data_IF_448024427572
#
_entry.id   IF_448024427572
#
_cell.length_a   1.000
_cell.length_b   1.000
_cell.length_c   1.000
_cell.angle_alpha   90.00
_cell.angle_beta   90.00
_cell.angle_gamma   90.00
#
_symmetry.space_group_name_H-M   'P 1'
#
loop_
_entity.id
_entity.type
_entity.pdbx_description
1 polymer ?
#
# COMPACT_ATOMS: atom_id res chain seq x y z
N UNK A 1 19.67 6.20 -8.08
CA UNK A 1 19.85 6.07 -9.30
C UNK A 1 18.91 5.22 -9.67
N UNK A 2 18.71 5.40 -11.04
CA UNK A 2 17.13 5.34 -12.51
C UNK A 2 18.06 3.85 -13.12
N UNK A 3 17.25 3.49 -12.60
CA UNK A 3 17.63 1.97 -13.53
C UNK A 3 16.51 1.92 -14.77
N UNK A 4 17.62 2.21 -16.15
CA UNK A 4 17.16 2.13 -17.52
C UNK A 4 17.04 1.02 -18.02
N UNK A 5 16.18 0.51 -19.03
CA UNK A 5 16.42 -0.87 -19.31
C UNK A 5 15.11 -0.94 -20.67
N UNK A 6 15.70 -1.24 -21.23
CA UNK A 6 14.63 -1.40 -22.87
C UNK A 6 14.20 -3.07 -22.83
N UNK A 7 12.86 -2.70 -23.67
CA UNK A 7 11.82 -3.37 -24.17
C UNK A 7 13.12 -4.50 -25.68
N UNK A 8 12.70 -5.38 -25.39
CA UNK A 8 12.96 -6.35 -27.10
C UNK A 8 12.49 -5.45 -28.02
N UNK A 9 12.75 -4.54 -29.17
CA UNK A 9 12.57 -4.25 -29.99
C UNK A 9 12.53 -2.67 -30.15
N UNK A 10 13.01 -2.15 -28.81
CA UNK A 10 13.30 -0.65 -28.83
C UNK A 10 11.86 0.12 -28.90
N UNK A 11 10.17 -0.73 -28.53
CA UNK A 11 9.23 0.38 -28.26
C UNK A 11 9.09 1.03 -27.28
N UNK A 12 9.68 0.73 -25.75
CA UNK A 12 9.80 1.32 -24.95
C UNK A 12 11.13 1.65 -23.97
N UNK A 13 10.73 2.30 -23.20
CA UNK A 13 12.09 2.86 -22.41
C UNK A 13 11.23 2.99 -21.19
N UNK A 14 11.92 1.57 -20.38
CA UNK A 14 11.12 1.88 -18.74
C UNK A 14 12.50 2.51 -17.79
N UNK A 15 11.60 3.85 -17.03
CA UNK A 15 12.56 3.80 -15.57
C UNK A 15 11.86 2.68 -14.59
N UNK A 16 13.13 2.10 -13.59
CA UNK A 16 12.64 1.55 -12.81
C UNK A 16 12.25 2.57 -11.14
N UNK A 17 11.24 2.43 -11.03
CA UNK A 17 10.96 2.76 -9.45
C UNK A 17 10.70 1.40 -8.57
N UNK A 18 10.76 1.86 -7.45
CA UNK A 18 10.96 1.00 -6.27
C UNK A 18 9.97 1.55 -4.68
N UNK A 19 9.62 0.43 -4.51
CA UNK A 19 8.57 0.86 -3.03
C UNK A 19 8.77 -0.07 -1.57
N UNK A 20 8.59 0.75 -0.98
CA UNK A 20 8.93 -0.33 0.24
C UNK A 20 7.79 -0.59 1.10
N UNK A 21 7.07 -1.39 1.31
CA UNK A 21 6.49 -1.55 2.43
C UNK A 21 7.41 -1.01 3.95
N UNK A 22 7.16 0.33 4.50
CA UNK A 22 7.47 0.08 5.94
C UNK A 22 6.72 -0.09 7.18
N UNK A 23 5.80 -1.27 7.41
CA UNK A 23 5.30 -1.64 8.61
C UNK A 23 6.41 -2.44 9.21
N UNK A 24 6.99 -2.52 10.52
CA UNK A 24 7.88 -2.85 11.89
C UNK A 24 7.18 -4.37 11.31
N UNK A 25 5.97 -4.64 11.45
CA UNK A 25 5.75 -6.40 11.90
C UNK A 25 5.25 -6.95 10.20
N UNK A 26 5.41 -6.33 9.40
CA UNK A 26 5.34 -7.18 7.96
C UNK A 26 7.06 -7.59 8.08
N UNK A 27 7.11 -9.01 8.05
CA UNK A 27 8.18 -9.91 7.76
C UNK A 27 8.68 -9.79 6.53
N UNK A 28 7.41 -9.19 5.62
CA UNK A 28 7.50 -9.60 4.63
C UNK A 28 8.61 -9.15 3.68
N UNK A 29 9.63 -9.57 3.39
CA UNK A 29 10.84 -9.28 2.70
C UNK A 29 10.54 -8.74 1.17
N UNK A 30 9.46 -8.59 0.63
CA UNK A 30 9.40 -7.57 -0.57
C UNK A 30 9.26 -6.37 -1.07
N UNK A 31 9.14 -6.07 -1.96
CA UNK A 31 9.04 -4.29 -2.32
C UNK A 31 8.47 -4.38 -3.63
N UNK A 32 7.69 -3.10 -3.80
CA UNK A 32 6.78 -3.11 -5.04
C UNK A 32 7.92 -2.48 -6.14
N UNK A 33 8.27 -3.57 -7.17
CA UNK A 33 8.63 -2.97 -8.16
C UNK A 33 7.95 -2.34 -9.62
N UNK A 34 7.86 -0.96 -9.61
CA UNK A 34 7.35 -0.71 -11.20
C UNK A 34 8.11 -0.12 -12.35
N UNK A 35 8.00 -0.52 -13.20
CA UNK A 35 8.44 -0.04 -14.88
C UNK A 35 7.64 1.10 -15.15
N UNK A 36 8.14 2.22 -15.22
CA UNK A 36 7.54 3.28 -15.86
C UNK A 36 7.60 3.30 -16.97
N UNK A 37 7.07 3.35 -18.07
CA UNK A 37 7.39 3.71 -19.57
C UNK A 37 7.30 5.39 -19.42
N UNK A 38 8.95 5.67 -20.50
CA UNK A 38 9.63 7.11 -20.17
C UNK A 38 8.65 8.25 -20.68
N UNK A 39 8.01 7.55 -21.74
CA UNK A 39 6.24 8.44 -22.77
C UNK A 39 5.37 7.97 -22.70
N UNK A 40 4.87 6.91 -22.11
CA UNK A 40 3.57 7.03 -21.35
C UNK A 40 3.41 6.13 -20.22
N UNK A 41 3.09 7.22 -19.11
CA UNK A 41 3.36 6.80 -18.19
C UNK A 41 1.92 5.88 -17.22
N UNK A 42 1.17 5.60 -18.37
CA UNK A 42 -0.32 4.89 -18.05
C UNK A 42 0.33 3.56 -18.59
N UNK A 43 0.91 3.25 -19.34
CA UNK A 43 1.80 2.04 -19.46
C UNK A 43 2.66 1.57 -18.33
N UNK A 44 2.10 1.72 -17.27
CA UNK A 44 2.78 1.51 -16.07
C UNK A 44 2.84 -0.38 -15.67
N UNK A 45 3.63 -1.10 -15.35
CA UNK A 45 3.68 -2.14 -14.83
C UNK A 45 3.71 -2.28 -13.55
N UNK A 46 3.80 -3.06 -12.65
CA UNK A 46 3.82 -2.61 -11.84
C UNK A 46 3.23 -4.51 -10.67
N UNK A 47 4.11 -4.97 -10.19
CA UNK A 47 4.47 -5.89 -9.05
C UNK A 47 4.99 -5.93 -7.91
N UNK A 48 5.23 -6.97 -7.08
CA UNK A 48 5.59 -7.19 -5.78
C UNK A 48 6.77 -8.21 -6.01
N UNK A 49 7.99 -7.78 -5.97
CA UNK A 49 9.06 -8.83 -5.75
C UNK A 49 9.40 -9.11 -4.82
N UNK A 50 9.63 -10.31 -4.32
CA UNK A 50 10.02 -10.79 -3.13
C UNK A 50 11.50 -10.62 -2.90
N UNK A 51 12.61 -10.67 -1.75
CA UNK A 51 13.92 -10.71 -2.02
C UNK A 51 14.14 -12.13 -2.02
N UNK A 52 13.37 -12.99 -2.93
CA UNK A 52 14.07 -14.53 -3.18
C UNK A 52 14.03 -14.53 -4.05
N UNK A 53 13.41 -13.40 -4.91
CA UNK A 53 13.44 -13.24 -6.50
C UNK A 53 11.91 -13.81 -7.11
N UNK A 54 11.27 -14.26 -6.05
CA UNK A 54 9.51 -14.38 -6.76
C UNK A 54 9.17 -13.24 -6.46
N UNK A 55 7.30 -13.12 -8.02
CA UNK A 55 6.81 -12.25 -8.03
C UNK A 55 5.09 -12.56 -7.34
N UNK A 56 4.66 -11.55 -7.38
CA UNK A 56 2.84 -11.50 -7.10
C UNK A 56 2.48 -10.56 -7.99
N UNK A 57 0.93 -10.42 -8.27
CA UNK A 57 -0.10 -9.20 -8.86
C UNK A 57 -0.26 -8.52 -7.44
N UNK A 58 -0.02 -7.02 -7.64
CA UNK A 58 -0.36 -6.00 -6.72
C UNK A 58 -2.00 -6.20 -6.56
N UNK A 59 -2.77 -6.26 -5.14
CA UNK A 59 -3.90 -6.33 -4.84
C UNK A 59 -4.40 -5.12 -5.68
N UNK A 60 -6.28 -5.40 -6.22
CA UNK A 60 -6.98 -4.36 -6.49
C UNK A 60 -5.90 -3.36 -7.70
N UNK A 61 -4.58 -3.87 -8.48
CA UNK A 61 -4.01 -3.36 -9.76
C UNK A 61 -4.38 -4.10 -11.46
N UNK A 62 -4.85 -3.37 -12.16
CA UNK A 62 -4.87 -4.20 -13.39
C UNK A 62 -4.00 -5.41 -13.51
N UNK A 63 -4.50 -6.43 -14.19
CA UNK A 63 -3.82 -7.78 -14.48
C UNK A 63 -2.89 -7.66 -15.40
N UNK A 64 -1.87 -7.18 -15.47
CA UNK A 64 -0.56 -7.58 -16.58
C UNK A 64 -0.75 -8.01 -17.86
N UNK A 65 -0.64 -7.33 -19.34
CA UNK A 65 -0.60 -8.11 -20.36
C UNK A 65 0.29 -9.47 -19.97
N UNK A 66 -0.35 -10.72 -21.38
CA UNK A 66 1.06 -11.21 -21.44
C UNK A 66 2.21 -10.92 -21.54
N UNK A 67 2.29 -9.44 -22.83
CA UNK A 67 3.64 -8.85 -22.80
C UNK A 67 4.35 -8.42 -21.31
N UNK A 68 3.60 -7.65 -20.45
CA UNK A 68 4.00 -7.12 -19.79
C UNK A 68 4.38 -8.35 -18.39
N UNK A 69 3.82 -9.50 -18.21
CA UNK A 69 4.17 -10.50 -17.29
C UNK A 69 5.01 -11.12 -17.82
N UNK A 70 5.84 -10.95 -19.64
CA UNK A 70 6.96 -12.04 -20.12
C UNK A 70 8.35 -11.08 -19.35
N UNK A 71 7.77 -9.19 -19.86
CA UNK A 71 9.23 -8.37 -19.09
C UNK A 71 9.88 -8.58 -17.60
N UNK A 72 8.13 -8.74 -17.19
CA UNK A 72 8.52 -9.21 -15.46
C UNK A 72 9.44 -10.19 -15.42
N UNK A 73 8.64 -11.28 -15.95
CA UNK A 73 9.83 -12.47 -15.70
C UNK A 73 10.93 -12.92 -16.22
N UNK A 74 11.47 -12.05 -17.09
CA UNK A 74 12.92 -11.91 -18.03
C UNK A 74 13.58 -10.96 -16.89
N UNK A 75 13.26 -9.93 -16.15
CA UNK A 75 13.66 -8.83 -15.34
C UNK A 75 14.25 -9.97 -14.76
N UNK A 76 13.27 -10.38 -13.91
CA UNK A 76 14.05 -11.00 -12.72
C UNK A 76 14.87 -11.75 -12.27
N UNK A 77 14.56 -12.69 -13.36
CA UNK A 77 15.91 -13.90 -13.90
C UNK A 77 16.55 -12.91 -13.97
N UNK A 78 17.08 -12.15 -14.82
CA UNK A 78 18.27 -11.32 -15.32
C UNK A 78 18.78 -10.42 -14.00
N UNK A 79 18.34 -9.88 -12.59
CA UNK A 79 18.47 -9.03 -11.75
C UNK A 79 19.81 -9.48 -11.09
N UNK A 80 20.67 -8.56 -11.07
CA UNK A 80 21.84 -8.41 -10.91
C UNK A 80 21.81 -8.85 -9.27
N UNK A 81 22.96 -9.73 -8.38
CA UNK A 81 22.71 -9.77 -7.11
C UNK A 81 23.04 -8.24 -6.10
N UNK A 82 24.00 -7.49 -6.81
CA UNK A 82 24.25 -5.94 -6.15
C UNK A 82 22.81 -5.18 -6.52
N UNK A 83 22.11 -5.52 -7.72
CA UNK A 83 20.88 -4.90 -7.54
C UNK A 83 19.73 -5.43 -6.20
N UNK A 84 19.75 -6.18 -5.79
CA UNK A 84 19.13 -7.19 -5.21
C UNK A 84 19.89 -6.57 -4.34
N UNK A 85 21.28 -6.39 -3.82
CA UNK A 85 21.92 -6.41 -2.19
C UNK A 85 21.00 -4.81 -1.98
N UNK A 86 21.19 -3.93 -3.04
CA UNK A 86 21.11 -2.53 -3.03
C UNK A 86 19.11 -2.13 -2.64
N UNK A 87 18.49 -2.92 -3.17
CA UNK A 87 17.34 -2.97 -2.62
C UNK A 87 16.77 -3.52 -1.67
N UNK A 88 17.32 -4.36 -1.26
CA UNK A 88 17.39 -4.68 0.06
C UNK A 88 17.60 -3.53 1.14
N UNK A 89 18.89 -3.14 1.00
CA UNK A 89 19.42 -1.81 2.12
C UNK A 89 18.37 -1.12 2.01
N UNK A 90 17.52 -0.71 0.60
CA UNK A 90 16.72 0.57 0.90
C UNK A 90 15.43 0.30 1.66
N UNK A 91 15.00 -0.91 1.44
CA UNK A 91 13.90 -1.32 2.21
C UNK A 91 14.18 -1.37 3.53
N UNK A 92 15.43 -1.85 4.04
CA UNK A 92 15.63 -1.65 5.56
C UNK A 92 15.72 -0.34 5.91
N UNK A 93 16.64 0.49 5.37
CA UNK A 93 16.60 2.04 5.85
C UNK A 93 14.91 2.79 5.58
N UNK A 94 14.15 2.37 4.72
CA UNK A 94 12.80 2.80 4.87
C UNK A 94 11.64 2.75 5.52
N UNK A 95 12.12 1.33 6.34
CA UNK A 95 11.56 0.95 7.34
C UNK A 95 12.33 1.35 8.77
N UNK A 96 13.38 1.42 8.86
CA UNK A 96 13.94 2.08 9.84
C UNK A 96 13.74 3.42 10.30
N UNK A 97 13.81 4.61 8.91
CA UNK A 97 13.65 5.83 8.98
C UNK A 97 11.82 6.38 8.79
N UNK A 98 11.32 5.94 7.86
CA UNK A 98 10.15 5.81 7.68
C UNK A 98 9.49 6.11 8.71
N UNK A 99 9.60 5.28 9.83
CA UNK A 99 8.95 4.94 10.95
C UNK A 99 9.39 6.28 11.59
N UNK A 100 10.01 6.73 11.75
CA UNK A 100 10.71 8.02 12.44
C UNK A 100 10.81 9.23 12.16
N UNK A 101 10.70 9.25 10.69
CA UNK A 101 10.21 10.16 9.71
C UNK A 101 9.30 10.01 8.34
N UNK A 102 8.21 9.80 8.66
CA UNK A 102 7.19 9.20 7.50
C UNK A 102 7.61 9.70 6.00
N UNK A 103 8.34 11.13 6.37
CA UNK A 103 7.99 12.12 4.94
C UNK A 103 9.53 12.05 4.44
N UNK A 104 10.56 11.05 4.93
CA UNK A 104 12.05 10.68 4.71
C UNK A 104 12.07 9.50 3.35
N UNK A 105 10.83 9.03 3.42
CA UNK A 105 10.93 7.85 2.27
C UNK A 105 9.69 7.71 1.54
N UNK A 106 8.42 8.47 1.84
CA UNK A 106 7.59 8.54 1.01
C UNK A 106 7.33 9.55 0.16
N UNK A 107 7.30 8.66 -1.47
CA UNK A 107 6.83 10.01 -2.35
C UNK A 107 5.14 9.59 -2.72
N UNK A 108 4.29 11.01 -2.88
CA UNK A 108 3.39 10.95 -2.84
C UNK A 108 2.86 11.01 -4.85
N UNK A 109 2.47 9.74 -5.04
CA UNK A 109 1.42 9.67 -6.26
C UNK A 109 0.21 8.93 -6.39
N UNK A 110 -0.49 9.94 -7.38
CA UNK A 110 -2.16 9.34 -6.90
C UNK A 110 -2.34 7.57 -6.81
N UNK A 111 -1.66 7.39 -7.94
CA UNK A 111 -1.67 5.88 -8.54
C UNK A 111 -0.74 4.52 -7.99
N UNK A 112 0.36 4.88 -6.89
CA UNK A 112 1.15 4.04 -6.21
C UNK A 112 0.49 3.70 -4.48
N UNK A 113 1.14 2.09 -4.60
CA UNK A 113 0.80 1.94 -3.48
C UNK A 113 1.32 2.36 -2.28
N UNK A 114 2.43 3.61 -2.19
CA UNK A 114 3.22 4.22 -1.50
C UNK A 114 2.30 5.00 -0.29
N UNK A 115 0.99 5.00 -1.32
CA UNK A 115 -0.18 5.86 -0.57
C UNK A 115 -0.80 5.83 0.26
N UNK A 116 -0.62 4.83 0.73
CA UNK A 116 -0.99 3.79 1.69
C UNK A 116 -0.69 4.03 3.26
N UNK A 117 -1.07 4.77 3.78
CA UNK A 117 -0.26 4.88 5.24
C UNK A 117 -0.57 3.85 6.41
N UNK A 118 0.39 2.91 6.58
CA UNK A 118 0.24 2.04 7.86
C UNK A 118 0.51 3.04 8.96
N UNK A 119 -0.48 3.18 9.81
CA UNK A 119 -0.23 3.65 10.92
C UNK A 119 -0.19 3.12 12.13
N UNK A 120 1.29 2.00 12.16
CA UNK A 120 1.73 1.51 13.32
C UNK A 120 2.29 1.49 14.39
N UNK A 121 3.01 1.09 16.05
CA UNK A 121 1.95 1.56 17.25
C UNK A 121 3.50 2.12 17.56
N UNK A 122 3.72 3.01 17.08
CA UNK A 122 4.22 4.52 17.78
C UNK A 122 3.18 5.23 18.83
N UNK A 123 2.35 5.00 18.09
CA UNK A 123 1.00 5.50 18.76
C UNK A 123 0.24 4.48 20.10
N UNK A 124 0.63 4.89 21.08
CA UNK A 124 0.26 4.09 22.26
C UNK A 124 -1.29 3.55 22.47
N UNK A 125 -1.69 3.48 21.46
CA UNK A 125 -3.38 3.00 21.10
C UNK A 125 -3.64 1.30 20.40
N UNK A 126 -2.87 0.48 20.82
CA UNK A 126 -2.98 -0.57 20.07
C UNK A 126 -4.45 -1.26 19.92
N UNK A 127 -4.65 -1.58 18.84
CA UNK A 127 -6.54 -2.54 18.48
C UNK A 127 -6.85 -3.57 18.35
N UNK A 128 -6.17 -3.63 20.12
CA UNK A 128 -6.06 -5.25 20.64
C UNK A 128 -7.77 -5.97 21.78
N UNK A 129 -7.95 -7.07 21.04
CA UNK A 129 -9.27 -7.48 21.92
C UNK A 129 -9.21 -8.87 21.88
N UNK A 130 -10.63 -9.47 23.09
CA UNK A 130 -10.65 -10.59 23.07
C UNK A 130 -11.77 -11.26 22.75
N UNK A 131 -11.78 -12.62 22.07
CA UNK A 131 -12.41 -13.06 21.65
C UNK A 131 -12.61 -14.55 21.52
N UNK A 132 -13.45 -15.51 22.31
CA UNK A 132 -13.31 -16.98 22.27
C UNK A 132 -12.47 -17.25 23.21
N UNK A 133 -12.21 -16.72 24.36
CA UNK A 133 -11.11 -16.41 25.24
C UNK A 133 -9.60 -16.39 24.34
N UNK A 134 -9.40 -16.47 23.62
CA UNK A 134 -8.39 -15.96 22.46
C UNK A 134 -7.83 -14.24 22.20
N UNK A 135 -6.63 -14.13 21.68
CA UNK A 135 -6.50 -12.88 21.68
C UNK A 135 -6.15 -12.31 20.41
N UNK A 136 -6.85 -11.19 19.78
CA UNK A 136 -6.84 -10.44 18.60
C UNK A 136 -6.32 -9.26 18.35
N UNK A 137 -5.77 -8.62 17.29
CA UNK A 137 -5.73 -7.16 17.38
C UNK A 137 -5.68 -6.81 15.94
N UNK A 138 -5.98 -5.09 15.76
CA UNK A 138 -6.43 -5.13 14.17
C UNK A 138 -5.28 -4.07 13.27
N UNK A 139 -5.50 -4.12 12.24
CA UNK A 139 -4.47 -3.54 11.56
C UNK A 139 -5.44 -2.30 10.79
N UNK A 140 -5.06 -1.16 10.88
CA UNK A 140 -5.70 -0.01 10.14
C UNK A 140 -5.18 0.49 8.93
N UNK A 141 -5.34 0.72 7.83
CA UNK A 141 -4.98 1.39 6.86
C UNK A 141 -5.95 1.58 6.29
N UNK A 142 -4.77 3.23 5.77
CA UNK A 142 -5.87 4.58 4.90
C UNK A 142 -5.11 4.76 3.98
N UNK A 143 -5.67 5.32 2.85
CA UNK A 143 -5.04 6.34 1.90
C UNK A 143 -4.99 8.02 2.12
N UNK A 144 -3.90 7.61 1.72
CA UNK A 144 -3.20 9.13 2.58
C UNK A 144 -3.24 10.26 1.57
N UNK A 145 -4.06 9.95 -0.01
CA UNK A 145 -4.55 11.00 -0.85
C UNK A 145 -5.89 11.89 -0.63
N UNK A 146 -4.95 13.08 0.07
CA UNK A 146 -5.98 13.86 0.16
C UNK A 146 -7.48 14.46 -0.93
N UNK A 147 -6.77 14.16 -2.07
CA UNK A 147 -8.05 14.46 -3.15
C UNK A 147 -9.08 13.29 -3.06
N UNK A 148 -8.99 12.26 -2.45
CA UNK A 148 -9.95 11.14 -2.68
C UNK A 148 -10.74 11.38 -1.76
N UNK A 149 -12.28 11.60 -1.81
CA UNK A 149 -12.95 11.60 -0.76
C UNK A 149 -13.18 10.82 -0.13
N UNK A 150 -12.99 9.48 -0.59
CA UNK A 150 -13.26 7.98 0.14
C UNK A 150 -12.74 8.18 1.78
N UNK A 151 -13.46 8.01 2.67
CA UNK A 151 -13.38 8.16 4.54
C UNK A 151 -13.13 6.47 4.79
N UNK A 152 -12.96 5.84 3.81
CA UNK A 152 -12.91 3.86 4.60
C UNK A 152 -11.73 4.06 5.13
N UNK A 153 -11.70 2.93 6.07
CA UNK A 153 -10.66 2.77 6.70
C UNK A 153 -10.40 1.08 6.21
N UNK A 154 -9.80 0.56 5.94
CA UNK A 154 -9.18 -1.21 5.94
C UNK A 154 -8.92 -1.66 6.99
N UNK A 155 -9.68 -2.38 7.39
CA UNK A 155 -9.40 -3.38 8.93
C UNK A 155 -8.62 -4.39 8.43
N UNK A 156 -7.40 -5.10 9.36
CA UNK A 156 -6.99 -6.62 8.83
C UNK A 156 -6.96 -7.19 10.36
N UNK A 157 -7.61 -7.92 10.77
CA UNK A 157 -8.01 -8.67 11.88
C UNK A 157 -7.11 -10.10 12.01
N UNK A 158 -6.06 -9.77 13.19
CA UNK A 158 -5.26 -11.33 13.60
C UNK A 158 -4.93 -11.54 14.51
N UNK A 159 -5.21 -12.83 14.45
CA UNK A 159 -4.96 -13.72 15.95
C UNK A 159 -3.80 -13.21 16.66
N UNK A 160 -3.13 -12.83 17.94
CA UNK A 160 -2.38 -12.78 18.59
C UNK A 160 -1.66 -13.80 18.73
N UNK A 161 -0.67 -14.44 17.67
CA UNK A 161 0.45 -15.49 18.57
C UNK A 161 1.73 -14.65 18.08
N UNK A 162 2.51 -14.89 19.36
CA UNK A 162 4.04 -14.68 19.23
C UNK A 162 4.95 -15.42 18.65
N UNK A 163 4.31 -16.82 17.85
CA UNK A 163 5.23 -17.79 17.75
C UNK A 163 5.39 -17.92 16.12
N UNK A 164 4.08 -17.01 15.82
CA UNK A 164 3.46 -17.41 14.15
C UNK A 164 4.54 -15.83 13.42
N UNK A 165 5.38 -15.79 12.59
CA UNK A 165 5.93 -14.52 11.87
C UNK A 165 5.11 -14.16 11.01
N UNK A 166 4.31 -14.67 10.25
CA UNK A 166 3.95 -14.10 9.27
C UNK A 166 1.90 -15.15 8.96
N UNK A 167 1.57 -14.36 9.94
CA UNK A 167 0.28 -14.99 10.20
C UNK A 167 -0.47 -14.28 9.23
N UNK A 168 -1.68 -14.57 8.68
CA UNK A 168 -2.67 -14.16 7.45
C UNK A 168 -3.78 -13.58 8.54
N UNK A 169 -4.41 -12.67 7.81
CA UNK A 169 -5.55 -11.83 8.59
C UNK A 169 -6.75 -13.31 8.91
N UNK A 170 -7.32 -13.08 9.51
CA UNK A 170 -8.21 -14.24 9.87
C UNK A 170 -9.47 -13.30 8.84
N UNK A 171 -9.54 -11.86 8.72
CA UNK A 171 -10.66 -11.08 8.08
C UNK A 171 -10.19 -9.77 7.20
N UNK A 172 -10.39 -9.52 6.35
CA UNK A 172 -10.39 -8.03 6.12
C UNK A 172 -11.61 -7.33 6.04
N UNK A 173 -12.04 -6.26 6.73
CA UNK A 173 -13.40 -5.52 6.99
C UNK A 173 -12.77 -3.78 6.74
N UNK A 174 -14.07 -3.30 5.93
CA UNK A 174 -14.22 -1.56 5.49
C UNK A 174 -14.75 -1.44 6.76
N UNK A 175 -14.21 -0.40 7.53
CA UNK A 175 -14.81 0.66 8.26
C UNK A 175 -15.09 1.60 7.53
N UNK A 176 -16.31 1.67 7.63
CA UNK A 176 -16.89 3.01 6.62
C UNK A 176 -17.32 3.89 7.97
N UNK A 177 -17.14 5.18 8.10
CA UNK A 177 -17.49 6.20 8.84
C UNK A 177 -19.18 6.69 9.53
N UNK A 178 -19.99 6.24 7.34
CA UNK A 178 -21.09 6.66 7.32
C UNK A 178 -21.88 5.59 7.86
N UNK A 179 -22.49 5.51 8.72
CA UNK A 179 -23.59 4.57 9.42
C UNK A 179 -24.45 3.39 8.66
N UNK A 180 -24.75 3.92 7.52
CA UNK A 180 -25.66 3.52 6.70
C UNK A 180 -24.71 2.34 5.71
N UNK A 181 -23.65 2.70 4.72
CA UNK A 181 -22.79 2.06 4.24
C UNK A 181 -21.87 0.94 5.43
N UNK A 182 -21.77 0.95 6.39
CA UNK A 182 -21.06 0.13 7.14
C UNK A 182 -21.98 -0.73 7.93
N UNK A 183 -23.48 -0.57 7.90
CA UNK A 183 -24.72 -1.60 8.09
C UNK A 183 -24.87 -2.43 7.04
N UNK A 184 -24.67 -1.76 5.66
CA UNK A 184 -24.51 -2.94 4.52
C UNK A 184 -22.91 -3.53 4.14
N UNK A 185 -21.92 -3.05 4.64
CA UNK A 185 -20.95 -4.20 5.24
C UNK A 185 -20.78 -5.13 6.25
N UNK A 186 -21.11 -4.46 7.29
CA UNK A 186 -21.77 -5.76 8.41
C UNK A 186 -22.73 -6.66 7.39
N UNK A 187 -23.62 -6.34 7.21
CA UNK A 187 -24.31 -7.52 6.57
C UNK A 187 -23.70 -8.64 5.60
N UNK A 188 -22.96 -8.44 4.73
CA UNK A 188 -22.15 -9.31 4.43
C UNK A 188 -21.09 -10.04 5.12
N UNK A 189 -20.79 -9.82 6.78
CA UNK A 189 -20.06 -10.82 7.11
C UNK A 189 -20.56 -12.09 7.24
N UNK A 190 -19.52 -13.08 8.06
CA UNK A 190 -19.88 -14.18 7.78
C UNK A 190 -20.45 -14.10 9.64
N UNK A 191 -21.30 -14.85 10.05
CA UNK A 191 -21.85 -14.67 11.52
C UNK A 191 -20.20 -14.30 12.74
N UNK A 192 -19.40 -15.50 12.61
CA UNK A 192 -17.78 -15.22 13.11
C UNK A 192 -17.76 -13.58 13.70
N UNK A 193 -17.52 -13.30 11.98
CA UNK A 193 -16.80 -12.01 11.60
C UNK A 193 -17.81 -10.80 12.54
N UNK A 194 -18.53 -11.13 12.41
CA UNK A 194 -19.69 -10.14 12.64
C UNK A 194 -19.35 -10.16 14.75
N UNK A 195 -19.43 -11.09 15.00
CA UNK A 195 -19.25 -11.68 16.13
C UNK A 195 -17.96 -11.12 16.74
N UNK A 196 -16.63 -11.01 16.15
CA UNK A 196 -15.56 -10.49 16.31
C UNK A 196 -15.55 -9.43 16.43
N UNK A 197 -16.34 -8.50 15.43
CA UNK A 197 -16.46 -6.91 15.34
C UNK A 197 -16.98 -6.19 16.16
N UNK A 198 -17.91 -6.87 16.93
CA UNK A 198 -18.87 -6.89 17.84
C UNK A 198 -17.57 -6.79 19.24
N UNK A 199 -17.01 -7.67 19.60
CA UNK A 199 -16.40 -7.79 20.51
C UNK A 199 -15.27 -6.84 20.46
N UNK A 200 -14.69 -6.82 19.16
CA UNK A 200 -13.74 -5.58 19.15
C UNK A 200 -14.35 -3.71 19.34
N UNK A 201 -15.48 -3.45 19.11
CA UNK A 201 -16.17 -2.42 19.33
C UNK A 201 -16.28 -2.50 20.96
N UNK A 202 -17.08 -3.51 21.54
CA UNK A 202 -17.08 -3.82 22.93
C UNK A 202 -15.55 -3.33 23.88
N UNK A 203 -14.34 -4.08 23.42
CA UNK A 203 -13.23 -3.84 24.06
C UNK A 203 -12.82 -2.47 23.65
N UNK A 204 -12.83 -1.61 22.73
CA UNK A 204 -12.68 -0.60 22.24
C UNK A 204 -13.55 0.54 22.10
N UNK A 205 -14.01 0.98 23.33
CA UNK A 205 -15.27 2.03 23.85
C UNK A 205 -15.18 3.27 22.54
N UNK A 206 -13.93 3.65 22.18
CA UNK A 206 -13.63 4.83 21.76
C UNK A 206 -12.81 4.61 19.98
N UNK A 207 -13.29 3.16 19.54
CA UNK A 207 -13.21 2.68 17.99
C UNK A 207 -13.37 4.04 17.20
N UNK A 208 -14.35 4.42 17.35
CA UNK A 208 -14.77 5.34 16.42
C UNK A 208 -13.73 6.47 16.23
N UNK A 209 -13.36 7.13 17.37
CA UNK A 209 -12.82 8.42 17.32
C UNK A 209 -11.13 8.58 17.27
N UNK A 210 -10.33 6.98 17.58
CA UNK A 210 -9.40 6.58 17.30
C UNK A 210 -9.33 6.48 15.93
N UNK A 211 -9.67 6.00 15.20
CA UNK A 211 -10.04 5.39 13.89
C UNK A 211 -10.29 6.93 12.84
N UNK A 212 -11.03 7.50 13.17
CA UNK A 212 -11.30 9.23 12.83
C UNK A 212 -9.80 9.99 12.88
N UNK A 213 -9.52 9.94 14.30
CA UNK A 213 -8.29 10.82 14.16
C UNK A 213 -7.44 10.32 13.69
N UNK A 214 -6.53 8.64 13.54
CA UNK A 214 -5.60 8.69 12.62
C UNK A 214 -6.59 8.68 10.90
N UNK A 215 -7.52 8.57 11.00
CA UNK A 215 -7.46 9.23 9.31
C UNK A 215 -7.09 10.63 9.32
N UNK A 216 -7.50 11.07 9.91
CA UNK A 216 -7.23 12.62 9.77
C UNK A 216 -5.84 12.94 9.63
N UNK A 217 -5.22 11.97 10.28
CA UNK A 217 -3.58 12.58 11.40
C UNK A 217 -2.75 11.56 9.46
N UNK A 218 -3.88 10.92 8.72
CA UNK A 218 -2.68 10.27 7.29
C UNK A 218 -3.22 11.34 6.28
N UNK A 219 -4.30 11.85 5.98
CA UNK A 219 -4.82 12.78 5.29
C UNK A 219 -4.26 13.95 5.21
N UNK A 220 -3.41 14.31 6.58
CA UNK A 220 -2.53 15.42 6.87
C UNK A 220 -1.55 15.34 6.44
N UNK A 221 -0.65 14.36 6.38
CA UNK A 221 0.45 13.91 6.49
C UNK A 221 0.46 13.86 4.49
N UNK A 222 -0.69 13.44 3.49
CA UNK A 222 -0.68 12.85 2.82
C UNK A 222 -0.85 14.86 1.85
N UNK A 223 -1.35 15.47 2.48
CA UNK A 223 -1.17 17.29 2.44
C UNK A 223 0.21 17.52 2.07
N UNK A 224 0.63 17.23 3.37
CA UNK A 224 2.17 17.53 3.27
C UNK A 224 3.23 17.02 2.76
N UNK A 225 2.99 15.79 1.99
CA UNK A 225 3.66 15.53 1.33
C UNK A 225 3.14 16.00 -0.66
N UNK A 226 1.83 16.17 -0.91
CA UNK A 226 1.64 16.75 -2.02
C UNK A 226 2.43 18.39 -2.35
N UNK A 227 2.93 19.05 -1.14
CA UNK A 227 3.26 20.23 -0.90
C UNK A 227 4.88 20.16 -1.08
N UNK A 228 5.50 18.90 -0.75
CA UNK A 228 7.14 18.47 -1.16
C UNK A 228 7.19 17.91 -2.00
N UNK A 229 6.29 17.53 -2.87
CA UNK A 229 6.34 16.69 -4.10
C UNK A 229 7.00 17.42 -5.29
N UNK A 230 7.41 17.76 -6.25
CA UNK A 230 7.99 18.19 -7.63
C UNK A 230 6.76 18.47 -8.23
N UNK A 231 6.60 20.39 -8.31
CA UNK A 231 5.40 20.97 -8.86
C UNK A 231 5.20 19.94 -10.35
N UNK A 232 5.63 19.55 -10.77
CA UNK A 232 5.11 18.08 -11.65
C UNK A 232 5.28 16.84 -11.20
N UNK A 233 3.79 16.65 -10.72
CA UNK A 233 3.30 15.89 -10.71
C UNK A 233 2.17 15.95 -11.78
N UNK A 234 2.79 15.08 -13.10
CA UNK A 234 2.02 14.70 -13.75
C UNK A 234 0.17 14.57 -13.84
N UNK A 235 -0.42 15.60 -14.06
CA UNK A 235 -1.71 15.96 -13.43
C UNK A 235 -2.55 14.99 -15.18
N UNK A 236 -3.26 13.47 -14.44
CA UNK A 236 -4.40 13.10 -15.00
C UNK A 236 -5.02 13.83 -15.22
N UNK A 237 -5.07 14.89 -15.81
CA UNK A 237 -6.58 15.62 -15.84
C UNK A 237 -7.23 15.08 -16.75
N UNK A 238 -8.78 14.71 -16.44
CA UNK A 238 -9.68 14.02 -17.15
C UNK A 238 -9.94 15.44 -18.38
N UNK A 239 -10.35 14.46 -19.52
CA UNK A 239 -10.68 14.33 -21.09
C UNK A 239 -9.67 14.93 -21.44
N UNK A 240 -8.80 14.20 -22.37
CA UNK A 240 -8.21 14.89 -23.60
C UNK A 240 -9.25 14.64 -24.54
N UNK A 241 -9.51 15.78 -25.52
CA UNK A 241 -10.30 15.50 -26.80
C UNK A 241 -9.04 15.09 -27.48
N UNK A 242 -9.40 13.98 -28.47
CA UNK A 242 -8.55 13.55 -29.70
C UNK A 242 -7.81 14.89 -30.27
N UNK A 243 -6.92 14.78 -30.89
CA UNK A 243 -6.04 16.11 -31.65
C UNK A 243 -5.59 17.42 -31.36
N UNK A 244 -5.24 17.98 -30.04
CA UNK A 244 -4.41 18.83 -30.08
C UNK A 244 -3.03 18.80 -30.06
N UNK A 245 -2.07 18.56 -31.17
CA UNK A 245 -0.40 19.10 -31.05
C UNK A 245 -0.18 20.07 -31.20
N UNK A 246 0.95 20.54 -30.05
CA UNK A 246 1.84 21.75 -30.03
C UNK A 246 2.93 21.52 -30.35
N UNK A 247 3.74 23.05 -31.03
CA UNK A 247 4.95 22.80 -31.64
C UNK A 247 6.06 22.95 -30.50
#
# INVERSE_FOLDING_TARGET
>A
MTFRFEEEDFEHIYVLEDFYPTNPFAEEEFMVVSFRDDEDSSNRISFILTFNRSTRPLPNYPKLTPVQSNIVKNWVKEIPNELMVLLKQRAMEAKAYGEKNPMSYLEFAAERYTNFLEMFPSMKENLVFTYEDEKYFAEDHYRMDPREKNRDVKLFIYKLDLNETNQAPVFSYTYHFNEKERSEEDARLKPEHNEMLVAMNQAISSLYEILKKRYRDAKKLGEELMKQAPPEILHVNEKLKPNEMVH
#
